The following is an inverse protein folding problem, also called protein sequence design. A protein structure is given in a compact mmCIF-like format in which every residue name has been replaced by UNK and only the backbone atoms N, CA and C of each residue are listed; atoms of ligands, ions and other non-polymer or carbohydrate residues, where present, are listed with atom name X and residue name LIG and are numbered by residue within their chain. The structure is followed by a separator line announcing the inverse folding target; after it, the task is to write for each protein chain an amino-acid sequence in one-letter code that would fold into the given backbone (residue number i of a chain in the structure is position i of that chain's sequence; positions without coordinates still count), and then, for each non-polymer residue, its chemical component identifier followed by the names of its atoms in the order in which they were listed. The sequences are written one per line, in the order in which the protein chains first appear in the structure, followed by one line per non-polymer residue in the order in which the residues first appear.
data_IF_680346084527
#
_entry.id   IF_680346084527
#
_cell.length_a   1.000
_cell.length_b   1.000
_cell.length_c   1.000
_cell.angle_alpha   90.00
_cell.angle_beta   90.00
_cell.angle_gamma   90.00
#
_symmetry.space_group_name_H-M   'P 1'
#
loop_
_entity.id
_entity.type
_entity.pdbx_description
1 polymer ?
#
# COMPACT_ATOMS: atom_id res chain seq x y z
N UNK A 1 -4.74 9.74 -7.63
CA UNK A 1 -4.53 10.83 -6.81
C UNK A 1 -5.69 11.33 -5.99
N UNK A 2 -6.42 11.11 -6.21
CA UNK A 2 -7.75 11.13 -4.96
C UNK A 2 -7.18 10.96 -3.47
N UNK A 3 -6.93 9.28 -3.36
CA UNK A 3 -6.39 9.12 -2.06
C UNK A 3 -5.17 9.37 -1.81
N UNK A 4 -4.20 10.03 -2.40
CA UNK A 4 -3.35 10.86 -2.18
C UNK A 4 -3.43 12.05 -1.53
N UNK A 5 -4.47 12.42 -1.96
CA UNK A 5 -5.04 13.93 -1.07
C UNK A 5 -5.12 13.79 0.05
N UNK A 6 -6.55 12.69 -0.02
CA UNK A 6 -7.46 12.14 1.37
C UNK A 6 -6.06 11.66 2.83
N UNK A 7 -5.07 11.16 2.21
CA UNK A 7 -4.08 10.84 2.63
C UNK A 7 -3.06 12.09 3.52
N UNK A 8 -3.07 13.53 2.76
CA UNK A 8 -2.32 14.47 3.14
C UNK A 8 -2.71 15.60 4.16
N UNK A 9 -4.21 15.08 4.00
CA UNK A 9 -5.17 16.52 4.72
C UNK A 9 -5.12 15.72 6.33
N UNK A 10 -5.40 14.88 6.76
CA UNK A 10 -5.15 14.79 7.75
C UNK A 10 -3.36 15.64 8.70
N UNK A 11 -2.41 15.32 7.81
CA UNK A 11 -1.20 15.38 8.38
C UNK A 11 -0.91 16.91 8.04
N UNK A 12 -1.78 17.51 7.08
CA UNK A 12 -1.38 19.14 6.45
C UNK A 12 -1.80 19.66 7.53
N UNK A 13 -2.96 19.26 7.81
CA UNK A 13 -4.38 19.98 9.20
C UNK A 13 -3.86 19.77 10.55
N UNK A 14 -2.93 18.50 11.07
CA UNK A 14 -1.05 18.46 11.99
C UNK A 14 -0.85 19.60 11.95
N UNK A 15 0.44 19.54 11.04
CA UNK A 15 1.33 20.81 10.60
C UNK A 15 1.11 22.10 10.52
N UNK A 16 -0.02 22.33 9.87
CA UNK A 16 -0.52 24.03 9.57
C UNK A 16 -0.59 24.29 11.72
N UNK A 17 -0.93 23.48 12.03
CA UNK A 17 -1.95 23.82 13.59
C UNK A 17 -0.94 23.93 14.67
N UNK A 18 0.15 22.88 14.12
CA UNK A 18 1.68 22.72 15.51
C UNK A 18 2.07 24.23 15.67
N UNK A 19 1.96 24.44 17.16
CA UNK A 19 2.90 25.62 17.82
C UNK A 19 1.81 26.31 17.38
N UNK A 20 0.39 26.78 17.21
CA UNK A 20 -0.62 27.82 17.57
C UNK A 20 -0.97 28.12 18.89
N UNK A 21 -1.11 29.33 19.11
CA UNK A 21 -1.24 29.84 20.71
C UNK A 21 -2.58 29.70 21.12
N UNK A 22 -3.71 28.87 20.61
CA UNK A 22 -5.06 28.85 20.74
C UNK A 22 -5.23 27.31 21.11
N UNK A 23 -4.47 26.48 20.35
CA UNK A 23 -4.67 24.75 20.42
C UNK A 23 -3.93 24.39 21.09
N UNK A 24 -4.26 22.94 21.69
CA UNK A 24 -3.65 22.51 23.37
C UNK A 24 -2.94 21.42 21.67
N UNK A 25 -1.56 20.70 22.25
CA UNK A 25 -1.46 19.19 21.57
C UNK A 25 -2.36 17.91 21.99
N UNK A 26 -2.74 18.05 22.46
CA UNK A 26 -4.39 16.96 22.73
C UNK A 26 -5.19 17.36 22.15
N UNK A 27 -5.87 18.57 21.98
CA UNK A 27 -6.94 18.93 21.08
C UNK A 27 -6.67 18.57 19.70
N UNK A 28 -5.50 19.15 19.45
CA UNK A 28 -5.00 19.01 17.87
C UNK A 28 -4.89 17.47 17.83
N UNK A 29 -4.41 16.41 18.33
CA UNK A 29 -4.28 15.09 18.32
C UNK A 29 -6.04 14.71 18.17
N UNK A 30 -7.11 14.92 18.81
CA UNK A 30 -8.46 14.73 18.70
C UNK A 30 -8.48 15.11 17.31
N UNK A 31 -8.87 16.56 17.40
CA UNK A 31 -8.99 16.51 15.63
C UNK A 31 -8.22 15.55 14.62
N UNK A 32 -7.30 15.50 14.38
CA UNK A 32 -6.17 14.92 13.45
C UNK A 32 -7.08 13.76 13.04
N UNK A 33 -7.12 12.84 14.64
CA UNK A 33 -7.88 11.44 14.76
C UNK A 33 -9.18 11.36 13.99
N UNK A 34 -10.24 12.53 14.39
CA UNK A 34 -11.41 12.34 13.78
C UNK A 34 -11.66 12.99 12.11
N UNK A 35 -10.31 13.72 11.87
CA UNK A 35 -10.52 13.98 10.44
C UNK A 35 -9.97 12.84 9.78
N UNK A 36 -9.18 12.08 10.66
CA UNK A 36 -8.73 10.79 10.01
C UNK A 36 -9.71 9.35 9.74
N UNK A 37 -10.48 9.60 10.71
CA UNK A 37 -11.85 8.20 10.71
C UNK A 37 -13.11 9.17 9.73
N UNK A 38 -13.07 9.98 9.11
CA UNK A 38 -13.96 10.74 8.72
C UNK A 38 -13.34 10.47 6.78
N UNK A 39 -12.09 10.66 6.71
CA UNK A 39 -11.37 10.38 5.53
C UNK A 39 -10.97 9.26 5.13
N UNK A 40 -11.24 8.07 6.12
CA UNK A 40 -11.60 6.76 6.06
C UNK A 40 -12.45 6.26 5.73
N UNK A 41 -13.49 6.29 6.10
CA UNK A 41 -14.97 6.31 5.49
C UNK A 41 -15.14 6.82 4.08
N UNK A 42 -14.85 8.08 3.92
CA UNK A 42 -14.89 8.46 2.57
C UNK A 42 -14.25 8.02 1.14
N UNK A 43 -12.57 7.76 1.61
CA UNK A 43 -11.85 6.79 0.81
C UNK A 43 -12.51 5.23 1.15
N UNK A 44 -13.06 4.36 1.78
CA UNK A 44 -13.91 3.06 1.64
C UNK A 44 -14.69 3.57 0.43
N UNK A 45 -15.94 4.46 0.70
CA UNK A 45 -16.80 4.67 -0.06
C UNK A 45 -16.55 5.13 -1.69
N UNK A 46 -15.50 5.16 -1.88
CA UNK A 46 -14.87 5.67 -2.80
C UNK A 46 -14.17 4.45 -3.63
N UNK A 47 -13.31 3.22 -2.58
CA UNK A 47 -13.00 1.96 -3.35
C UNK A 47 -14.52 0.90 -3.57
N UNK A 48 -15.25 1.26 -2.93
CA UNK A 48 -16.57 0.86 -3.55
C UNK A 48 -17.50 1.44 -4.67
N UNK A 49 -17.36 2.63 -4.71
CA UNK A 49 -17.62 2.77 -6.02
C UNK A 49 -16.36 2.58 -7.35
N UNK A 50 -15.45 2.66 -7.42
CA UNK A 50 -13.79 2.54 -8.19
C UNK A 50 -14.39 0.48 -8.78
N UNK A 51 -14.97 -0.25 -7.63
CA UNK A 51 -15.05 -1.60 -7.68
C UNK A 51 -16.17 -1.52 -8.35
N UNK A 52 -17.27 -1.03 -8.09
CA UNK A 52 -18.77 -0.91 -8.93
C UNK A 52 -18.30 -0.84 -10.40
N UNK A 53 -17.74 0.80 -10.61
CA UNK A 53 -17.49 0.82 -11.87
C UNK A 53 -16.53 -0.29 -12.61
N UNK A 54 -15.76 -0.66 -12.14
CA UNK A 54 -15.13 -1.40 -12.77
C UNK A 54 -15.64 -2.96 -13.20
N UNK A 55 -16.83 -3.82 -12.06
CA UNK A 55 -17.28 -5.31 -12.08
C UNK A 55 -18.79 -4.88 -13.07
N UNK A 56 -19.21 -3.50 -12.99
CA UNK A 56 -20.48 -3.10 -13.47
C UNK A 56 -21.04 -2.52 -14.81
N UNK A 57 -20.35 -1.50 -14.72
CA UNK A 57 -20.93 -0.50 -15.70
C UNK A 57 -19.87 -0.44 -16.63
N UNK A 58 -18.45 -0.99 -16.49
CA UNK A 58 -17.43 -0.49 -17.75
C UNK A 58 -16.81 -1.62 -17.75
N UNK A 59 -17.41 -3.54 -17.26
CA UNK A 59 -16.47 -4.49 -17.83
C UNK A 59 -16.60 -4.63 -18.81
N UNK A 60 -16.69 -4.38 -19.74
CA UNK A 60 -16.58 -4.14 -21.40
C UNK A 60 -15.37 -3.87 -21.99
N UNK A 61 -15.01 -3.01 -21.00
CA UNK A 61 -13.71 -2.10 -21.56
C UNK A 61 -12.47 -2.62 -21.10
N UNK A 62 -12.93 -3.44 -19.65
CA UNK A 62 -12.12 -4.08 -19.24
C UNK A 62 -11.26 -5.58 -19.98
N UNK A 63 -12.40 -6.02 -19.70
CA UNK A 63 -12.63 -7.84 -20.52
C UNK A 63 -12.19 -7.37 -22.03
N UNK A 64 -12.33 -6.15 -23.03
CA UNK A 64 -11.57 -6.34 -24.32
C UNK A 64 -10.11 -5.68 -24.12
N UNK A 65 -9.59 -5.08 -23.39
CA UNK A 65 -8.35 -4.89 -22.84
C UNK A 65 -7.58 -6.33 -22.66
N UNK A 66 -8.08 -6.73 -21.73
CA UNK A 66 -7.76 -7.95 -21.38
C UNK A 66 -7.77 -9.41 -22.37
N UNK A 67 -8.89 -8.92 -23.60
CA UNK A 67 -8.60 -10.96 -24.52
C UNK A 67 -7.90 -9.84 -25.16
N UNK A 68 -7.65 -8.63 -25.96
CA UNK A 68 -6.23 -8.49 -26.38
C UNK A 68 -4.88 -8.72 -25.90
N UNK A 69 -4.29 -8.54 -24.73
CA UNK A 69 -3.52 -9.06 -23.57
C UNK A 69 -3.21 -10.60 -24.18
N UNK A 70 -4.43 -11.29 -24.04
CA UNK A 70 -4.44 -12.88 -23.88
C UNK A 70 -4.10 -13.45 -25.55
N UNK A 71 -4.70 -12.63 -26.50
CA UNK A 71 -4.32 -12.69 -27.85
C UNK A 71 -2.59 -12.67 -28.00
N UNK A 72 -1.78 -11.81 -27.24
CA UNK A 72 -0.55 -11.61 -27.87
C UNK A 72 0.38 -12.65 -26.78
N UNK A 73 -0.24 -13.27 -25.64
CA UNK A 73 0.56 -13.86 -24.75
C UNK A 73 1.34 -14.96 -24.97
N UNK A 74 2.51 -15.52 -24.97
CA UNK A 74 3.48 -15.88 -25.19
C UNK A 74 3.71 -17.03 -25.17
N UNK A 75 3.26 -17.83 -23.67
CA UNK A 75 2.97 -18.86 -22.86
C UNK A 75 1.42 -19.71 -23.35
N UNK A 76 0.22 -19.08 -23.50
CA UNK A 76 -0.64 -19.10 -23.88
C UNK A 76 -1.53 -20.57 -23.81
N UNK A 77 -0.51 -21.04 -24.81
CA UNK A 77 -0.55 -22.49 -24.95
C UNK A 77 -0.26 -23.37 -24.14
N UNK A 78 0.79 -22.86 -22.94
CA UNK A 78 1.41 -23.80 -22.00
C UNK A 78 -0.10 -23.76 -20.91
N UNK A 79 -0.60 -22.74 -20.55
CA UNK A 79 -1.10 -22.15 -19.61
C UNK A 79 -2.48 -22.79 -19.83
N UNK A 80 -3.21 -23.42 -21.11
CA UNK A 80 -4.59 -24.34 -21.32
C UNK A 80 -4.41 -25.41 -20.81
N UNK A 81 -3.02 -26.17 -21.03
CA UNK A 81 -2.69 -27.19 -20.77
C UNK A 81 -2.30 -27.10 -19.32
N UNK A 82 -2.08 -26.60 -18.22
CA UNK A 82 -1.86 -26.50 -16.73
C UNK A 82 -2.41 -27.02 -16.41
N UNK A 83 -2.76 -28.21 -15.29
CA UNK A 83 -3.63 -28.53 -14.52
C UNK A 83 -4.31 -27.51 -13.63
N UNK A 84 -5.55 -27.17 -13.89
CA UNK A 84 -6.39 -26.09 -13.11
C UNK A 84 -6.93 -26.72 -11.63
N UNK A 85 -6.50 -26.24 -10.41
CA UNK A 85 -7.23 -26.21 -8.99
C UNK A 85 -8.44 -26.57 -8.92
N UNK A 86 -9.38 -27.23 -8.39
CA UNK A 86 -10.59 -27.44 -8.46
C UNK A 86 -11.09 -26.34 -6.99
N UNK A 87 -12.14 -25.71 -7.26
CA UNK A 87 -12.49 -25.02 -6.16
C UNK A 87 -12.29 -25.42 -4.60
N UNK A 88 -12.41 -26.44 -4.08
CA UNK A 88 -11.94 -26.88 -2.69
C UNK A 88 -10.89 -26.94 -2.53
N UNK A 89 -10.04 -27.06 -3.52
CA UNK A 89 -7.88 -26.69 -3.21
C UNK A 89 -7.50 -24.98 -3.36
N UNK A 90 -8.76 -24.39 -4.09
CA UNK A 90 -8.39 -23.72 -4.20
C UNK A 90 -8.53 -22.81 -2.92
N UNK A 91 -9.89 -23.01 -2.36
CA UNK A 91 -10.33 -22.78 -0.80
C UNK A 91 -9.40 -22.67 0.28
N UNK A 92 -8.84 -24.42 0.19
CA UNK A 92 -7.91 -24.85 1.07
C UNK A 92 -6.14 -24.11 1.04
N UNK A 93 -6.07 -24.03 -0.37
CA UNK A 93 -4.78 -22.87 -0.29
C UNK A 93 -4.87 -21.75 0.04
N UNK A 94 -6.30 -21.12 -0.24
CA UNK A 94 -6.46 -20.05 0.50
C UNK A 94 -5.96 -19.56 1.84
N UNK A 95 -6.83 -20.48 2.67
CA UNK A 95 -7.28 -20.37 4.01
C UNK A 95 -5.43 -20.76 4.25
N UNK A 96 -4.78 -21.44 4.41
CA UNK A 96 -3.57 -22.15 4.64
C UNK A 96 -2.58 -20.74 4.10
N UNK A 97 -2.60 -20.22 3.17
CA UNK A 97 -1.77 -19.29 3.18
C UNK A 97 -1.93 -18.05 4.01
N UNK A 98 -3.22 -17.77 3.99
CA UNK A 98 -3.55 -16.12 4.91
C UNK A 98 -3.05 -17.02 6.01
N UNK A 99 -3.50 -18.28 6.85
CA UNK A 99 -2.91 -18.74 8.00
C UNK A 99 -1.24 -18.39 8.17
N UNK A 100 -0.31 -18.64 7.12
CA UNK A 100 0.60 -19.02 6.90
C UNK A 100 1.40 -17.67 7.55
N UNK A 101 0.94 -16.39 5.80
CA UNK A 101 1.00 -15.00 6.17
C UNK A 101 0.94 -14.40 7.44
N UNK A 102 -0.12 -14.61 8.09
CA UNK A 102 -0.33 -13.78 9.81
C UNK A 102 0.38 -14.00 10.60
N UNK A 103 0.64 -15.28 10.65
CA UNK A 103 2.04 -16.03 11.19
C UNK A 103 3.33 -15.76 11.26
N UNK A 104 3.63 -15.18 10.15
CA UNK A 104 5.05 -14.31 9.38
C UNK A 104 5.13 -13.44 9.31
N UNK A 105 3.74 -12.43 9.23
CA UNK A 105 3.41 -11.13 9.34
C UNK A 105 3.44 -10.66 11.15
N UNK A 106 2.96 -11.15 12.05
CA UNK A 106 3.36 -10.96 13.39
C UNK A 106 4.81 -11.10 13.72
N UNK A 107 5.13 -12.41 13.24
CA UNK A 107 6.76 -12.41 14.12
C UNK A 107 7.56 -11.56 13.50
N UNK A 108 7.25 -11.01 11.89
CA UNK A 108 7.83 -9.61 11.18
C UNK A 108 8.15 -8.29 12.03
N UNK A 109 6.61 -8.34 12.92
CA UNK A 109 6.37 -6.91 13.19
C UNK A 109 7.03 -7.28 14.47
N UNK A 110 7.02 -8.01 15.32
CA UNK A 110 7.91 -8.02 17.04
C UNK A 110 9.41 -8.38 16.95
N UNK A 111 9.85 -8.08 15.51
CA UNK A 111 11.75 -7.99 14.78
C UNK A 111 11.88 -6.84 14.52
N UNK A 112 10.82 -5.85 14.24
CA UNK A 112 11.42 -4.18 13.62
C UNK A 112 11.91 -3.48 15.04
N UNK A 113 10.78 -3.47 15.87
CA UNK A 113 11.95 -2.95 16.95
C UNK A 113 13.10 -2.93 17.26
N UNK A 114 13.65 -4.23 17.60
CA UNK A 114 15.07 -5.09 17.62
C UNK A 114 15.50 -5.03 16.30
N UNK A 115 15.32 -4.40 15.04
CA UNK A 115 16.47 -4.14 14.23
C UNK A 115 16.16 -2.44 13.81
N UNK A 116 15.70 -1.89 13.98
CA UNK A 116 15.41 -0.48 14.19
C UNK A 116 16.43 -0.11 15.14
N UNK A 117 16.34 -0.44 16.68
CA UNK A 117 17.04 -0.10 18.33
C UNK A 117 18.57 -0.69 17.86
N UNK A 118 18.63 -2.12 17.55
CA UNK A 118 20.09 -2.46 17.47
C UNK A 118 21.11 -2.54 16.26
N UNK A 119 20.35 -2.60 15.33
CA UNK A 119 20.94 -2.18 13.65
C UNK A 119 21.25 -0.41 13.56
N UNK A 120 20.29 0.20 14.05
CA UNK A 120 20.25 1.36 13.95
C UNK A 120 19.74 1.41 12.04
N UNK A 121 19.03 0.64 11.96
CA UNK A 121 18.02 1.33 10.76
C UNK A 121 17.30 2.02 11.20
N UNK A 122 16.73 3.09 10.00
CA UNK A 122 15.70 3.75 9.68
C UNK A 122 14.76 3.06 10.22
N UNK A 123 13.49 3.47 10.79
CA UNK A 123 12.27 2.65 10.77
C UNK A 123 11.29 3.26 9.65
N UNK A 124 11.39 4.59 9.05
CA UNK A 124 11.45 4.71 7.97
C UNK A 124 11.51 4.05 6.95
N UNK A 125 12.78 3.44 6.68
CA UNK A 125 13.59 2.55 5.67
C UNK A 125 12.66 1.26 6.26
N UNK A 126 12.62 0.78 7.32
CA UNK A 126 11.71 -0.62 7.58
C UNK A 126 10.36 -0.26 6.50
N UNK A 127 9.64 0.84 7.40
CA UNK A 127 7.88 1.26 6.71
C UNK A 127 8.41 1.13 5.13
N UNK A 128 8.42 1.79 4.67
CA UNK A 128 8.90 2.10 3.18
C UNK A 128 9.14 1.56 2.48
N UNK A 129 10.28 0.83 2.79
CA UNK A 129 10.67 0.09 2.11
C UNK A 129 11.21 -1.56 1.88
N UNK A 130 11.51 -1.99 3.28
CA UNK A 130 12.16 -3.55 3.54
C UNK A 130 10.62 -3.88 3.53
N UNK A 131 9.82 -3.57 4.46
CA UNK A 131 8.74 -4.54 4.55
C UNK A 131 7.57 -4.42 3.22
N UNK A 132 7.40 -3.61 2.67
CA UNK A 132 6.59 -3.66 1.67
C UNK A 132 7.22 -4.27 0.36
N UNK A 133 8.79 -4.15 0.31
CA UNK A 133 9.31 -4.71 -0.80
C UNK A 133 9.39 -6.53 0.02
N UNK A 134 9.27 -7.19 0.86
CA UNK A 134 9.16 -8.40 1.18
C UNK A 134 7.80 -8.61 1.14
N UNK A 135 7.00 -8.02 1.63
CA UNK A 135 4.85 -7.89 1.23
C UNK A 135 4.85 -8.25 -0.29
N UNK A 136 5.53 -7.40 -1.07
CA UNK A 136 4.70 -7.52 -2.12
C UNK A 136 5.68 -7.94 -3.32
N UNK A 137 6.73 -9.35 -2.42
CA UNK A 137 7.52 -9.61 -3.52
C UNK A 137 6.85 -10.69 -4.81
N UNK A 138 5.88 -11.17 -4.22
CA UNK A 138 5.24 -12.10 -4.90
C UNK A 138 4.19 -11.05 -6.29
N UNK A 139 3.80 -9.90 -5.74
CA UNK A 139 3.17 -9.44 -6.89
C UNK A 139 4.21 -8.45 -7.84
N UNK A 140 5.64 -8.26 -7.54
CA UNK A 140 6.54 -8.19 -8.07
C UNK A 140 7.13 -9.38 -9.27
N UNK A 141 7.07 -10.22 -8.69
CA UNK A 141 7.51 -11.29 -9.67
C UNK A 141 6.34 -12.09 -10.62
N UNK A 142 4.87 -11.54 -10.18
CA UNK A 142 4.17 -11.77 -11.23
C UNK A 142 3.77 -11.09 -12.15
N UNK A 143 4.13 -9.28 -11.55
CA UNK A 143 3.96 -8.16 -12.43
C UNK A 143 5.16 -8.28 -13.42
N UNK A 144 5.76 -8.76 -13.32
CA UNK A 144 7.52 -9.33 -14.14
C UNK A 144 7.54 -10.07 -15.39
N UNK A 145 6.81 -11.20 -14.43
CA UNK A 145 6.58 -11.87 -15.44
C UNK A 145 5.19 -12.19 -16.68
N UNK A 146 4.06 -11.32 -16.41
CA UNK A 146 2.95 -11.01 -17.45
C UNK A 146 3.61 -10.02 -18.35
N UNK A 147 4.46 -8.88 -17.46
CA UNK A 147 5.26 -8.34 -18.85
C UNK A 147 6.22 -8.69 -19.70
N UNK A 148 6.91 -10.18 -19.10
CA UNK A 148 7.80 -10.82 -19.88
C UNK A 148 6.62 -11.28 -21.26
N UNK A 149 5.69 -12.27 -20.43
CA UNK A 149 5.09 -12.54 -21.85
C UNK A 149 4.05 -11.76 -22.06
N UNK A 150 4.41 -10.49 -22.57
CA UNK A 150 3.55 -10.10 -23.51
C UNK A 150 2.04 -8.99 -23.37
N UNK A 151 2.10 -9.77 -21.80
CA UNK A 151 0.50 -8.94 -21.04
C UNK A 151 0.90 -7.66 -20.07
N UNK A 152 1.38 -6.52 -21.08
CA UNK A 152 1.61 -5.11 -20.15
C UNK A 152 0.40 -4.73 -19.59
N UNK A 153 -0.72 -4.56 -20.28
CA UNK A 153 -1.89 -4.33 -19.51
C UNK A 153 -2.09 -4.99 -18.48
N UNK A 154 -2.22 -6.30 -18.23
CA UNK A 154 -2.82 -7.24 -17.44
C UNK A 154 -1.52 -6.68 -16.47
N UNK A 155 -0.06 -6.84 -16.39
CA UNK A 155 0.73 -6.58 -15.46
C UNK A 155 0.37 -4.60 -14.92
N UNK A 156 -0.03 -4.07 -15.81
CA UNK A 156 0.13 -2.66 -15.45
C UNK A 156 -1.56 -3.01 -14.22
N UNK A 157 -2.51 -3.20 -14.60
CA UNK A 157 -3.77 -3.51 -13.73
C UNK A 157 -3.63 -3.91 -12.40
N UNK A 158 -2.82 -4.96 -12.51
CA UNK A 158 -2.15 -6.30 -11.31
C UNK A 158 -1.64 -4.91 -10.32
N UNK A 159 -0.32 -4.13 -10.80
CA UNK A 159 -0.01 -3.21 -9.93
C UNK A 159 -0.30 -2.35 -9.58
N UNK A 160 -1.92 -1.25 -10.53
CA UNK A 160 -2.08 -0.12 -10.06
C UNK A 160 -3.24 -0.79 -9.11
N UNK A 161 -3.96 -2.05 -9.32
CA UNK A 161 -4.83 -2.87 -8.82
C UNK A 161 -4.25 -2.38 -7.26
N UNK A 162 -3.59 -3.56 -6.99
CA UNK A 162 -2.85 -3.75 -5.57
C UNK A 162 -2.39 -2.49 -4.89
N UNK A 163 -2.29 -1.32 -5.78
CA UNK A 163 -1.64 0.10 -5.23
C UNK A 163 -3.26 1.10 -4.58
N UNK A 164 -4.11 0.96 -5.48
CA UNK A 164 -5.42 1.36 -5.59
C UNK A 164 -6.20 1.15 -4.26
N UNK A 165 -5.96 -0.57 -4.11
CA UNK A 165 -6.79 -1.45 -2.73
C UNK A 165 -5.94 -0.58 -1.60
N UNK A 166 -4.70 -0.99 -1.88
CA UNK A 166 -4.19 -0.71 -0.47
C UNK A 166 -4.20 1.27 0.15
N UNK A 167 -4.14 1.98 -0.56
CA UNK A 167 -4.65 3.11 -0.01
C UNK A 167 -6.22 3.93 -0.27
N UNK A 168 -7.15 2.61 -0.81
CA UNK A 168 -8.47 3.42 -0.88
C UNK A 168 -9.07 2.22 0.26
N UNK A 169 -8.71 1.32 0.86
CA UNK A 169 -9.41 0.08 1.48
C UNK A 169 -8.28 -0.72 2.28
N UNK A 170 -7.57 -0.90 2.13
CA UNK A 170 -6.42 -1.34 3.54
C UNK A 170 -6.15 -0.33 4.34
N UNK A 171 -5.72 1.06 3.77
CA UNK A 171 -5.26 1.82 5.10
C UNK A 171 -6.27 2.55 5.89
N UNK A 172 -7.42 2.86 5.37
CA UNK A 172 -8.60 3.05 5.83
C UNK A 172 -9.37 2.11 6.73
N UNK A 173 -9.37 1.03 6.16
CA UNK A 173 -9.78 -0.32 7.18
C UNK A 173 -9.62 -0.50 8.12
N UNK A 174 -7.96 -0.19 8.44
CA UNK A 174 -7.16 -0.52 9.43
C UNK A 174 -7.46 0.76 10.95
N UNK A 175 -8.01 2.22 10.00
CA UNK A 175 -7.91 3.00 11.05
C UNK A 175 -9.24 3.03 11.34
N UNK A 176 -10.26 2.47 10.12
CA UNK A 176 -11.73 1.65 11.15
C UNK A 176 -11.81 0.95 12.19
N UNK A 177 -11.17 -0.25 11.84
CA UNK A 177 -10.72 -1.07 12.90
C UNK A 177 -10.32 -0.43 13.93
N UNK A 178 -9.01 0.19 13.83
CA UNK A 178 -8.50 0.86 15.27
C UNK A 178 -10.14 1.95 16.12
N UNK A 179 -10.98 2.53 15.60
CA UNK A 179 -11.95 3.46 15.94
C UNK A 179 -12.32 1.97 16.76
N UNK A 180 -12.73 1.10 16.18
CA UNK A 180 -14.26 -0.15 16.33
C UNK A 180 -13.14 -0.72 17.61
N UNK A 181 -11.78 -0.63 17.93
CA UNK A 181 -10.97 -1.11 19.12
C UNK A 181 -10.72 -0.40 20.23
N UNK A 182 -11.18 1.06 20.16
CA UNK A 182 -10.89 1.92 21.21
C UNK A 182 -9.43 2.72 20.77
N UNK A 183 -8.60 2.26 19.82
CA UNK A 183 -7.20 2.52 19.51
C UNK A 183 -6.85 3.66 18.87
N UNK A 184 -6.41 4.63 19.15
CA UNK A 184 -6.05 5.61 18.46
C UNK A 184 -5.02 5.64 16.89
N UNK A 185 -5.46 5.02 16.26
CA UNK A 185 -4.92 4.49 14.82
C UNK A 185 -5.56 6.19 13.76
N UNK A 186 -4.55 6.65 13.01
CA UNK A 186 -4.62 8.16 12.48
C UNK A 186 -3.99 7.93 10.88
N UNK A 187 -4.56 8.56 9.84
CA UNK A 187 -3.41 9.07 8.67
C UNK A 187 -2.83 10.05 8.60
N UNK A 188 -2.21 10.72 10.16
CA UNK A 188 -1.30 11.60 10.05
C UNK A 188 0.48 10.98 9.81
N UNK A 189 0.80 10.87 8.36
CA UNK A 189 1.63 10.99 7.90
C UNK A 189 3.25 11.86 7.88
N UNK A 190 4.43 11.24 8.34
CA UNK A 190 4.92 12.37 8.24
C UNK A 190 5.39 13.37 6.91
N UNK A 191 5.81 14.38 6.85
CA UNK A 191 5.63 14.87 5.93
C UNK A 191 6.99 14.61 4.87
N UNK A 192 7.89 13.50 4.86
CA UNK A 192 8.88 13.05 4.36
C UNK A 192 8.08 11.93 3.51
N UNK A 193 7.44 11.15 4.29
CA UNK A 193 6.28 10.47 3.87
C UNK A 193 5.35 10.93 2.72
N UNK A 194 4.89 12.10 2.88
CA UNK A 194 3.80 12.51 2.38
C UNK A 194 4.35 12.79 1.06
N UNK A 195 5.44 13.59 1.06
CA UNK A 195 5.63 14.17 -0.12
C UNK A 195 6.49 13.13 -1.16
N UNK A 196 7.33 12.00 -0.66
CA UNK A 196 7.70 10.76 -1.45
C UNK A 196 6.60 10.67 -2.25
N UNK A 197 5.30 9.96 -1.53
CA UNK A 197 4.08 9.82 -2.41
C UNK A 197 3.58 10.11 -3.31
N UNK A 198 3.34 11.78 -3.09
CA UNK A 198 2.93 12.52 -3.76
C UNK A 198 3.75 12.66 -5.06
N UNK A 199 5.32 12.78 -5.18
CA UNK A 199 6.62 13.02 -6.10
C UNK A 199 6.02 11.49 -7.07
N UNK A 200 6.07 10.49 -6.11
CA UNK A 200 5.88 8.99 -6.84
C UNK A 200 4.32 8.97 -7.89
N UNK A 201 3.28 9.55 -7.23
CA UNK A 201 2.20 9.69 -8.02
C UNK A 201 2.19 10.36 -9.20
N UNK A 202 3.05 11.61 -9.36
CA UNK A 202 2.91 12.21 -10.06
C UNK A 202 4.20 11.52 -11.24
N UNK A 203 4.71 11.14 -10.83
CA UNK A 203 5.97 10.41 -11.90
C UNK A 203 5.46 9.39 -12.54
N UNK A 204 4.81 8.01 -11.79
CA UNK A 204 4.09 7.12 -12.66
C UNK A 204 2.85 7.74 -13.09
N UNK A 205 2.29 8.58 -12.84
CA UNK A 205 1.26 9.23 -13.75
C UNK A 205 1.20 9.83 -15.04
N UNK A 206 2.44 10.21 -14.45
CA UNK A 206 3.36 11.24 -16.11
C UNK A 206 3.69 9.62 -17.10
N UNK A 207 4.42 8.78 -16.59
CA UNK A 207 4.57 7.59 -17.55
C UNK A 207 3.55 6.88 -17.89
N UNK A 208 2.26 6.98 -16.98
CA UNK A 208 1.19 6.29 -17.46
C UNK A 208 0.09 6.84 -18.18
N UNK A 209 0.79 8.08 -19.01
CA UNK A 209 -0.86 9.19 -19.76
C UNK A 209 -0.09 8.71 -21.17
N UNK A 210 0.65 8.23 -22.09
CA UNK A 210 1.13 8.52 -23.37
C UNK A 210 0.56 6.72 -23.69
N UNK A 211 0.18 6.20 -22.69
CA UNK A 211 -0.47 4.49 -22.91
C UNK A 211 0.34 3.79 -23.81
N UNK A 212 1.90 3.90 -23.80
CA UNK A 212 3.21 3.46 -24.14
C UNK A 212 4.78 3.32 -23.53
N UNK A 213 4.82 2.17 -22.93
CA UNK A 213 6.12 2.15 -22.26
C UNK A 213 7.22 1.75 -22.66
N UNK A 214 8.46 2.36 -22.15
CA UNK A 214 9.60 2.29 -22.51
C UNK A 214 10.74 1.93 -21.73
N UNK A 215 12.20 1.15 -22.44
CA UNK A 215 12.59 0.74 -20.76
C UNK A 215 13.57 2.02 -20.43
N UNK A 216 13.48 3.48 -20.95
CA UNK A 216 13.91 4.40 -20.26
C UNK A 216 13.00 4.71 -19.17
N UNK A 217 11.88 4.70 -19.12
CA UNK A 217 11.05 5.30 -18.26
C UNK A 217 10.75 4.36 -16.97
N UNK A 218 11.18 2.98 -17.23
CA UNK A 218 10.88 1.77 -16.35
C UNK A 218 12.48 2.05 -15.80
N UNK A 219 13.63 2.04 -16.19
CA UNK A 219 14.94 2.43 -15.72
C UNK A 219 14.89 3.77 -14.76
N UNK A 220 14.44 4.54 -15.25
CA UNK A 220 14.35 5.72 -14.02
C UNK A 220 13.82 5.78 -13.20
N UNK A 221 12.02 5.02 -13.18
CA UNK A 221 11.05 4.68 -11.94
C UNK A 221 12.02 3.74 -11.10
N UNK A 222 13.13 2.98 -11.67
CA UNK A 222 13.84 2.15 -10.22
C UNK A 222 14.57 3.14 -9.76
N UNK A 223 15.52 3.90 -10.85
CA UNK A 223 16.51 4.77 -9.77
C UNK A 223 15.50 5.60 -9.06
N UNK A 224 14.59 6.24 -9.39
CA UNK A 224 13.79 7.08 -8.48
C UNK A 224 13.99 6.12 -7.21
N UNK A 225 13.16 4.67 -7.16
CA UNK A 225 12.77 3.79 -5.87
C UNK A 225 14.04 4.11 -5.18
N UNK A 226 15.59 4.05 -6.28
CA UNK A 226 16.68 3.71 -4.91
C UNK A 226 17.03 4.91 -4.06
N UNK A 227 16.69 6.01 -4.63
CA UNK A 227 17.15 7.27 -4.38
C UNK A 227 15.99 7.59 -3.07
N UNK A 228 14.73 7.16 -3.21
CA UNK A 228 13.97 6.93 -2.19
C UNK A 228 14.26 6.12 -0.73
N UNK A 229 14.77 4.85 -1.22
CA UNK A 229 15.57 4.25 -0.48
C UNK A 229 16.31 4.70 0.43
N UNK A 230 17.13 5.21 -0.44
CA UNK A 230 18.79 5.74 0.12
C UNK A 230 18.51 7.54 1.23
N UNK A 231 17.17 7.66 0.66
CA UNK A 231 16.75 8.79 1.54
C UNK A 231 16.40 8.58 2.80
N UNK A 232 15.49 7.29 2.65
CA UNK A 232 14.91 7.04 3.81
C UNK A 232 15.90 6.04 5.03
N UNK A 233 16.46 5.95 4.59
CA UNK A 233 17.82 4.97 5.04
C UNK A 233 18.20 5.73 6.00
N UNK A 234 18.86 6.79 5.76
CA UNK A 234 19.80 8.00 6.31
C UNK A 234 18.60 8.80 6.85
N UNK A 235 17.33 8.72 6.99
CA UNK A 235 15.92 9.31 7.86
C UNK A 235 16.31 9.27 9.42
N UNK A 236 16.18 10.31 10.45
CA UNK A 236 16.78 9.87 11.21
C UNK A 236 15.24 9.45 12.53
N UNK A 237 15.56 8.62 12.85
CA UNK A 237 14.55 7.73 13.95
C UNK A 237 14.10 8.79 14.82
N UNK A 238 12.92 9.51 15.50
CA UNK A 238 12.19 10.20 16.42
C UNK A 238 13.05 9.79 17.80
N UNK A 239 13.85 10.76 18.39
CA UNK A 239 14.10 10.67 19.83
C UNK A 239 12.60 10.31 20.94
N UNK A 240 12.17 8.90 21.26
CA UNK A 240 11.72 8.45 22.11
C UNK A 240 10.61 8.02 21.77
N UNK A 241 9.73 7.29 20.62
CA UNK A 241 8.87 6.90 20.24
C UNK A 241 9.20 5.68 20.64
N UNK A 242 9.09 5.04 21.68
CA UNK A 242 8.93 3.39 22.15
C UNK A 242 7.21 3.11 21.47
N UNK A 243 7.16 2.52 19.76
CA UNK A 243 6.08 2.95 19.79
C UNK A 243 5.61 1.19 19.93
N UNK A 244 6.47 0.32 20.56
CA UNK A 244 5.76 -1.16 20.67
C UNK A 244 4.91 -1.27 21.54
N UNK A 245 5.17 -0.42 22.84
CA UNK A 245 3.86 -0.65 24.15
C UNK A 245 2.60 -0.73 23.26
N UNK A 246 2.25 -0.19 23.00
CA UNK A 246 0.48 -0.01 22.20
C UNK A 246 0.53 -1.32 21.55
N UNK A 247 0.89 -1.71 20.29
CA UNK A 247 0.74 -2.90 19.44
C UNK A 247 1.24 -4.13 20.02
N UNK A 248 2.26 -4.47 21.04
CA UNK A 248 2.63 -5.56 22.23
C UNK A 248 1.26 -5.59 23.18
N UNK A 249 0.97 -4.54 23.76
CA UNK A 249 -0.52 -4.74 23.98
C UNK A 249 -1.44 -4.78 23.81
N UNK A 250 -1.76 -4.84 22.17
CA UNK A 250 -3.03 -4.95 21.79
C UNK A 250 -2.85 -6.64 20.88
N UNK A 251 -1.68 -6.56 20.49
CA UNK A 251 -1.24 -8.25 20.32
C UNK A 251 -1.74 -8.67 21.45
N UNK A 252 -1.35 -9.05 22.29
CA UNK A 252 -1.62 -9.64 24.10
C UNK A 252 -2.99 -9.92 24.43
N UNK A 253 -3.68 -8.37 24.04
CA UNK A 253 -5.37 -8.63 24.48
C UNK A 253 -6.29 -9.57 23.24
N UNK A 254 -5.17 -9.36 21.82
CA UNK A 254 -6.69 -10.51 21.58
C UNK A 254 -5.74 -11.88 20.79
N UNK A 255 -4.92 -12.31 21.33
CA UNK A 255 -4.54 -13.90 22.22
C UNK A 255 -4.99 -14.48 23.19
#
# INVERSE_FOLDING_TARGET
MVSGLALIVPAAFDKALTGAENVTATELAEKVLQISRICSVFLIIAYGIYVWFQMHTHHGIYDSIFAADEHNDEDREDDIYKDKLTMTECVLALAISVALVTLIAISLVDQIEFIVEEHGISDQFMGLILVPLVEKFAEHLTAIDEAWDNTMNLALAHVLGATIQTALFNAPLVVIAGWGLHLDMDLNFDIFTIVIVILSIIVVGNFLKDTKSNYLEGALCVIVYIIIAVAAFYYPNPVGHGGSSAVEETVHKLL
#
